data_IF_897653809551
#
_entry.id   IF_897653809551
#
_cell.length_a   1.000
_cell.length_b   1.000
_cell.length_c   1.000
_cell.angle_alpha   90.00
_cell.angle_beta   90.00
_cell.angle_gamma   90.00
#
_symmetry.space_group_name_H-M   'P 1'
#
loop_
_entity.id
_entity.type
_entity.pdbx_description
1 polymer ?
#
# COMPACT_ATOMS: atom_id res chain seq x y z
N UNK A 1 11.36 34.95 48.41
CA UNK A 1 10.55 34.62 46.96
C UNK A 1 8.98 34.80 46.76
N UNK A 2 8.29 35.49 45.83
CA UNK A 2 7.01 35.67 46.28
C UNK A 2 6.51 34.23 45.58
N UNK A 3 5.37 33.14 46.15
CA UNK A 3 4.87 32.07 46.27
C UNK A 3 3.81 32.22 44.65
N UNK A 4 3.37 33.13 44.58
CA UNK A 4 3.00 33.72 43.34
C UNK A 4 4.11 33.63 41.93
N UNK A 5 5.15 33.84 42.26
CA UNK A 5 6.32 34.06 40.89
C UNK A 5 6.72 32.67 40.69
N UNK A 6 6.80 31.75 41.98
CA UNK A 6 7.05 30.06 41.64
C UNK A 6 6.29 29.49 41.06
N UNK A 7 5.12 29.54 41.10
CA UNK A 7 3.90 29.20 40.50
C UNK A 7 3.73 29.07 39.03
N UNK A 8 4.08 30.78 38.74
CA UNK A 8 4.15 31.29 37.19
C UNK A 8 5.23 30.81 36.31
N UNK A 9 6.74 30.38 37.04
CA UNK A 9 7.56 29.60 36.68
C UNK A 9 7.32 28.20 35.77
N UNK A 10 6.67 27.67 37.41
CA UNK A 10 6.56 26.07 36.70
C UNK A 10 5.16 26.42 35.79
N UNK A 11 4.00 26.98 35.83
CA UNK A 11 3.13 27.17 34.69
C UNK A 11 3.63 27.12 33.08
N UNK A 12 4.59 28.16 33.47
CA UNK A 12 5.47 28.62 32.26
C UNK A 12 6.46 27.49 31.91
N UNK A 13 7.29 27.14 32.63
CA UNK A 13 7.76 25.84 32.31
C UNK A 13 7.24 24.57 31.73
N UNK A 14 5.98 24.23 32.59
CA UNK A 14 5.15 22.91 32.09
C UNK A 14 4.60 23.28 30.78
N UNK A 15 4.36 24.39 30.23
CA UNK A 15 3.30 25.10 29.27
C UNK A 15 4.47 24.55 27.98
N UNK A 16 6.21 25.05 28.11
CA UNK A 16 7.44 24.77 27.36
C UNK A 16 7.44 23.14 26.93
N UNK A 17 7.23 22.84 28.31
CA UNK A 17 7.42 21.31 28.02
C UNK A 17 6.00 20.65 26.63
N UNK A 18 5.02 20.38 27.29
CA UNK A 18 3.96 20.18 26.63
C UNK A 18 4.37 20.68 25.24
N UNK A 19 4.75 22.07 24.68
CA UNK A 19 4.85 22.34 23.45
C UNK A 19 6.15 21.57 23.14
N UNK A 20 6.81 21.24 23.50
CA UNK A 20 7.93 20.72 22.73
C UNK A 20 7.47 19.45 22.39
N UNK A 21 6.81 18.48 22.96
CA UNK A 21 6.62 16.98 22.87
C UNK A 21 5.57 17.08 21.78
N UNK A 22 4.81 18.23 21.96
CA UNK A 22 3.26 17.77 20.58
C UNK A 22 4.39 18.30 19.46
N UNK A 23 4.98 19.21 19.28
CA UNK A 23 5.90 19.50 18.26
C UNK A 23 6.94 18.48 17.69
N UNK A 24 7.47 17.41 18.98
CA UNK A 24 8.37 16.33 18.59
C UNK A 24 7.50 15.19 17.83
N UNK A 25 6.20 15.52 18.78
CA UNK A 25 5.02 14.20 17.96
C UNK A 25 4.55 14.50 16.55
N UNK A 26 4.26 15.67 16.41
CA UNK A 26 3.93 16.20 14.90
C UNK A 26 4.96 15.86 13.92
N UNK A 27 6.21 16.12 13.87
CA UNK A 27 7.62 16.31 13.01
C UNK A 27 8.09 14.66 12.99
N UNK A 28 7.60 14.07 14.39
CA UNK A 28 8.35 12.47 13.92
C UNK A 28 6.87 11.73 13.12
N UNK A 29 5.69 12.09 13.06
CA UNK A 29 4.98 12.00 12.25
C UNK A 29 5.33 11.98 10.75
N UNK A 30 5.46 13.65 10.68
CA UNK A 30 6.07 14.24 9.29
C UNK A 30 7.15 13.53 8.65
N UNK A 31 8.15 13.36 9.28
CA UNK A 31 9.06 12.17 8.86
C UNK A 31 8.85 11.02 8.62
N UNK A 32 8.19 10.68 9.10
CA UNK A 32 7.83 8.92 8.80
C UNK A 32 7.10 8.75 7.33
N UNK A 33 5.83 9.73 7.63
CA UNK A 33 5.25 10.17 6.01
C UNK A 33 5.93 10.35 5.00
N UNK A 34 7.10 11.06 5.42
CA UNK A 34 7.85 11.76 3.94
C UNK A 34 8.67 10.23 3.30
N UNK A 35 8.96 9.66 4.32
CA UNK A 35 10.03 8.21 3.84
C UNK A 35 8.94 7.30 3.50
N UNK A 36 7.37 7.30 3.74
CA UNK A 36 6.47 6.68 3.44
C UNK A 36 6.19 6.84 1.92
N UNK A 37 6.09 7.91 1.68
CA UNK A 37 6.17 8.99 0.33
C UNK A 37 7.05 7.84 -0.22
N UNK A 38 8.31 8.52 0.28
CA UNK A 38 9.77 8.36 -1.14
C UNK A 38 10.06 6.97 -1.68
N UNK A 39 9.32 6.34 -0.39
CA UNK A 39 9.32 4.73 -1.06
C UNK A 39 8.42 4.16 -1.88
N UNK A 40 7.10 5.15 -1.82
CA UNK A 40 6.55 4.79 -3.09
C UNK A 40 6.72 5.75 -4.27
N UNK A 41 7.57 6.56 -4.44
CA UNK A 41 8.25 7.39 -5.87
C UNK A 41 9.00 6.40 -6.97
N UNK A 42 9.82 5.14 -5.92
CA UNK A 42 10.14 4.21 -7.01
C UNK A 42 9.34 2.83 -5.84
N UNK A 43 8.96 2.14 -7.38
CA UNK A 43 8.53 0.48 -6.99
C UNK A 43 9.92 -0.16 -6.31
N UNK A 44 9.46 -0.46 -4.45
CA UNK A 44 10.80 -1.23 -4.12
C UNK A 44 11.23 -2.26 -4.60
N UNK A 45 12.63 -2.84 -3.99
CA UNK A 45 13.17 -4.18 -4.39
C UNK A 45 11.60 -5.33 -3.75
N UNK A 46 11.47 -6.09 -5.06
CA UNK A 46 10.05 -6.88 -4.29
C UNK A 46 9.48 -7.87 -4.94
N UNK A 47 9.48 -9.12 -4.51
CA UNK A 47 8.52 -10.31 -4.85
C UNK A 47 7.65 -10.74 -4.62
N UNK A 48 6.77 -11.04 -5.56
CA UNK A 48 5.37 -11.62 -5.48
C UNK A 48 5.42 -13.15 -5.94
N UNK A 49 4.10 -13.64 -5.82
CA UNK A 49 4.39 -15.68 -6.46
C UNK A 49 3.17 -15.10 -7.51
N UNK A 50 3.45 -15.69 -8.41
CA UNK A 50 2.69 -15.66 -9.34
C UNK A 50 1.58 -17.37 -8.88
N UNK A 51 0.39 -17.36 -9.68
CA UNK A 51 -0.57 -18.21 -9.09
C UNK A 51 0.06 -19.98 -9.69
N UNK A 52 0.95 -20.06 -9.65
CA UNK A 52 2.11 -21.17 -10.43
C UNK A 52 2.86 -21.66 -9.74
N UNK A 53 3.42 -20.54 -8.22
CA UNK A 53 4.23 -20.80 -7.21
C UNK A 53 5.73 -20.57 -7.51
N UNK A 54 5.57 -19.63 -9.05
CA UNK A 54 6.70 -18.87 -9.16
C UNK A 54 7.45 -17.44 -8.62
N UNK A 55 8.15 -16.45 -8.37
CA UNK A 55 8.52 -15.65 -7.83
C UNK A 55 8.64 -14.45 -9.12
N UNK A 56 7.88 -13.58 -9.07
CA UNK A 56 7.66 -12.61 -9.84
C UNK A 56 8.47 -11.59 -9.36
N UNK A 57 9.73 -10.87 -9.86
CA UNK A 57 9.85 -9.78 -8.91
C UNK A 57 9.83 -8.51 -10.10
N UNK A 58 9.44 -7.50 -8.90
CA UNK A 58 9.10 -5.65 -9.41
C UNK A 58 9.95 -5.59 -10.41
N UNK A 59 11.83 -5.81 -10.91
CA UNK A 59 12.58 -5.49 -11.42
C UNK A 59 11.94 -6.35 -13.07
N UNK A 60 10.89 -7.46 -12.90
CA UNK A 60 9.90 -8.03 -14.56
C UNK A 60 9.10 -6.92 -14.95
N UNK A 61 8.71 -5.95 -14.22
CA UNK A 61 7.45 -4.85 -14.67
C UNK A 61 8.00 -4.05 -15.76
N UNK A 62 7.72 -3.96 -16.74
CA UNK A 62 7.88 -3.43 -18.11
C UNK A 62 8.12 -1.92 -17.84
N UNK A 63 9.07 -0.87 -18.02
CA UNK A 63 9.15 0.36 -17.39
C UNK A 63 8.64 1.02 -18.38
N UNK A 64 7.97 0.76 -19.74
CA UNK A 64 7.39 1.18 -20.58
C UNK A 64 6.11 1.47 -20.46
N UNK A 65 5.48 1.05 -19.59
CA UNK A 65 3.58 0.80 -19.10
C UNK A 65 4.03 1.61 -17.72
N UNK A 66 2.51 2.30 -17.56
CA UNK A 66 2.40 2.39 -16.24
C UNK A 66 1.53 1.13 -15.28
N UNK A 67 1.89 1.19 -14.02
CA UNK A 67 1.80 0.49 -13.32
C UNK A 67 1.06 0.33 -12.80
N UNK A 68 0.04 -0.29 -12.23
CA UNK A 68 -1.07 -0.04 -11.01
C UNK A 68 -1.31 -1.47 -10.02
N UNK A 69 -0.84 -1.25 -8.78
CA UNK A 69 -0.50 -2.35 -7.77
C UNK A 69 -2.03 -2.02 -6.88
N UNK A 70 -3.06 -3.03 -7.07
CA UNK A 70 -4.21 -3.06 -6.22
C UNK A 70 -4.37 -4.48 -5.47
N UNK A 71 -3.97 -3.61 -4.34
CA UNK A 71 -4.75 -5.41 -2.56
C UNK A 71 -5.79 -4.81 -2.49
N UNK A 72 -6.52 -6.75 -2.44
CA UNK A 72 -7.84 -6.64 -2.99
C UNK A 72 -7.56 -7.82 -1.98
N UNK A 73 -9.15 -8.20 -1.52
CA UNK A 73 -9.67 -9.33 -0.80
C UNK A 73 -11.26 -9.78 -1.85
N UNK A 74 -11.15 -11.09 -2.43
CA UNK A 74 -12.33 -12.04 -3.21
C UNK A 74 -13.40 -11.20 -2.84
N UNK A 75 -14.01 -11.73 -1.37
CA UNK A 75 -14.91 -11.06 -0.68
C UNK A 75 -15.58 -9.41 -0.60
N UNK A 76 -14.30 -8.87 -0.81
CA UNK A 76 -14.61 -7.28 -0.75
C UNK A 76 -15.64 -6.86 -1.94
N UNK A 77 -16.43 -6.12 -2.03
CA UNK A 77 -17.51 -6.05 -2.73
C UNK A 77 -17.03 -4.70 -3.47
N UNK A 78 -16.18 -3.66 -2.87
CA UNK A 78 -15.88 -2.88 -3.60
C UNK A 78 -14.33 -3.11 -4.48
N UNK A 79 -13.52 -3.80 -4.00
CA UNK A 79 -12.47 -4.46 -4.69
C UNK A 79 -13.12 -5.28 -5.93
N UNK A 80 -14.01 -6.10 -5.64
CA UNK A 80 -14.60 -6.99 -7.05
C UNK A 80 -15.28 -6.04 -8.26
N UNK A 81 -16.44 -4.87 -7.56
CA UNK A 81 -16.44 -4.07 -8.42
C UNK A 81 -15.66 -3.14 -9.05
N UNK A 82 -14.64 -2.99 -8.22
CA UNK A 82 -13.44 -2.04 -9.24
C UNK A 82 -12.52 -2.93 -10.23
N UNK A 83 -12.56 -4.10 -10.31
CA UNK A 83 -12.01 -4.94 -11.08
C UNK A 83 -12.78 -5.16 -12.03
N UNK A 84 -14.06 -5.86 -12.09
CA UNK A 84 -14.93 -5.51 -12.85
C UNK A 84 -15.19 -4.38 -14.13
N UNK A 85 -14.78 -3.20 -13.29
CA UNK A 85 -14.56 -1.71 -13.91
C UNK A 85 -13.26 -1.83 -15.04
N UNK A 86 -12.22 -2.14 -14.69
CA UNK A 86 -11.11 -2.16 -14.64
C UNK A 86 -11.35 -3.16 -16.48
N UNK A 87 -11.74 -4.48 -15.95
CA UNK A 87 -11.81 -5.24 -16.98
C UNK A 87 -12.88 -4.94 -18.06
N UNK A 88 -14.04 -4.02 -17.71
CA UNK A 88 -15.12 -3.58 -18.75
C UNK A 88 -14.45 -2.59 -19.08
N UNK A 89 -13.23 -1.99 -18.70
CA UNK A 89 -12.37 -1.04 -20.07
C UNK A 89 -11.14 -0.98 -20.15
N UNK A 90 -11.14 -2.35 -20.28
CA UNK A 90 -9.52 -3.02 -20.32
C UNK A 90 -9.16 -2.58 -21.54
N UNK A 91 -9.66 -2.35 -22.70
CA UNK A 91 -9.57 -1.90 -24.11
C UNK A 91 -8.63 -0.22 -24.04
N UNK A 92 -9.14 0.18 -22.94
CA UNK A 92 -8.57 1.76 -22.87
C UNK A 92 -7.17 1.59 -21.99
N UNK A 93 -7.24 0.86 -21.19
CA UNK A 93 -5.66 0.89 -20.67
C UNK A 93 -4.43 -0.09 -21.10
N UNK A 94 -4.24 0.72 -22.64
CA UNK A 94 -3.22 -0.34 -23.58
C UNK A 94 -2.21 -0.27 -22.78
N UNK A 95 -1.30 0.77 -22.37
CA UNK A 95 -0.11 1.02 -21.69
C UNK A 95 -0.43 0.70 -20.13
N UNK A 96 -1.09 -0.08 -19.68
CA UNK A 96 -1.13 -0.20 -18.40
C UNK A 96 -1.46 -1.47 -18.06
N UNK A 97 -0.40 -1.94 -16.79
CA UNK A 97 -0.34 -3.11 -16.51
C UNK A 97 -0.82 -2.99 -14.86
N UNK A 98 -1.58 -3.90 -14.72
CA UNK A 98 -2.81 -4.14 -13.30
C UNK A 98 -2.25 -5.33 -12.65
N UNK A 99 -1.48 -5.10 -11.29
CA UNK A 99 -0.81 -6.27 -10.78
C UNK A 99 -2.06 -6.36 -9.22
N UNK A 100 -2.88 -7.31 -9.37
CA UNK A 100 -4.34 -7.56 -8.49
C UNK A 100 -3.39 -8.65 -7.50
N UNK A 101 -3.03 -8.44 -6.35
CA UNK A 101 -2.54 -8.85 -5.10
C UNK A 101 -3.40 -8.63 -4.00
N UNK A 102 -2.99 -10.23 -3.66
CA UNK A 102 -3.94 -11.00 -2.27
C UNK A 102 -3.01 -11.34 -1.09
N UNK A 103 -3.01 -11.47 0.07
CA UNK A 103 -2.75 -12.81 0.87
C UNK A 103 -3.62 -14.00 1.07
N UNK A 104 -4.71 -13.94 0.22
CA UNK A 104 -5.94 -15.22 0.17
C UNK A 104 -5.23 -16.72 -0.62
N UNK A 105 -5.38 -17.76 -0.09
CA UNK A 105 -5.02 -18.65 -0.63
C UNK A 105 -5.02 -18.88 -2.63
N UNK A 106 -3.88 -19.39 -3.05
CA UNK A 106 -3.43 -19.78 -4.05
C UNK A 106 -4.71 -20.44 -4.89
N UNK A 107 -5.45 -21.33 -4.10
CA UNK A 107 -6.41 -21.84 -4.98
C UNK A 107 -7.75 -21.00 -4.93
N UNK A 108 -7.83 -20.00 -3.79
CA UNK A 108 -9.37 -18.72 -3.67
C UNK A 108 -8.84 -18.10 -4.66
N UNK A 109 -7.72 -17.34 -5.35
CA UNK A 109 -7.12 -16.28 -6.31
C UNK A 109 -7.18 -17.03 -7.98
N UNK A 110 -6.78 -18.32 -8.14
CA UNK A 110 -7.28 -19.10 -9.22
C UNK A 110 -9.07 -19.41 -9.48
N UNK A 111 -9.66 -19.72 -8.33
CA UNK A 111 -10.80 -19.68 -8.72
C UNK A 111 -11.67 -17.92 -9.13
N UNK A 112 -10.79 -16.94 -8.58
CA UNK A 112 -11.37 -15.92 -8.97
C UNK A 112 -10.67 -15.26 -10.45
N UNK A 113 -9.70 -16.14 -10.42
CA UNK A 113 -9.36 -15.58 -11.93
C UNK A 113 -10.27 -16.18 -13.15
N UNK A 114 -10.59 -17.69 -13.10
CA UNK A 114 -11.25 -18.22 -13.91
C UNK A 114 -12.64 -17.60 -14.03
N UNK A 115 -13.00 -17.38 -12.86
CA UNK A 115 -14.90 -16.59 -12.57
C UNK A 115 -14.83 -15.10 -13.36
N UNK A 116 -13.43 -14.68 -13.27
CA UNK A 116 -13.50 -12.93 -14.41
C UNK A 116 -12.76 -13.07 -15.46
N UNK A 117 -12.41 -14.53 -15.72
CA UNK A 117 -11.68 -14.82 -16.77
C UNK A 117 -10.53 -14.30 -17.04
N UNK A 118 -10.07 -13.60 -15.96
CA UNK A 118 -8.48 -12.26 -16.07
C UNK A 118 -7.41 -13.13 -17.23
N UNK A 119 -7.35 -14.06 -17.67
CA UNK A 119 -6.18 -14.92 -18.63
C UNK A 119 -6.73 -14.07 -19.93
N UNK A 120 -7.85 -13.44 -20.19
CA UNK A 120 -8.06 -12.93 -21.77
C UNK A 120 -7.30 -11.54 -21.68
N UNK A 121 -6.84 -10.77 -20.82
CA UNK A 121 -6.46 -9.73 -20.37
C UNK A 121 -5.05 -9.92 -20.08
N UNK A 122 -4.33 -9.38 -20.63
CA UNK A 122 -2.73 -9.84 -20.67
C UNK A 122 -2.32 -8.62 -19.88
N UNK A 123 -2.65 -7.35 -19.81
CA UNK A 123 -2.56 -6.63 -18.82
C UNK A 123 -2.71 -6.91 -16.96
N UNK A 124 -3.49 -7.54 -17.18
CA UNK A 124 -3.83 -7.77 -15.54
C UNK A 124 -3.80 -9.16 -14.95
N UNK A 125 -2.97 -9.04 -13.88
CA UNK A 125 -1.96 -10.39 -13.50
C UNK A 125 -2.43 -10.26 -12.22
N UNK A 126 -2.99 -11.92 -11.60
CA UNK A 126 -2.99 -12.04 -10.31
C UNK A 126 -1.56 -12.50 -9.61
N UNK A 127 -1.02 -11.93 -8.43
CA UNK A 127 -0.13 -12.37 -7.88
C UNK A 127 -0.70 -12.62 -5.87
N UNK A 128 0.40 -13.65 -5.55
CA UNK A 128 -0.15 -13.95 -4.01
C UNK A 128 0.76 -12.99 -3.49
N UNK A 129 0.74 -12.33 -2.15
CA UNK A 129 1.87 -12.32 -1.12
C UNK A 129 1.52 -12.33 -0.07
N UNK A 130 2.10 -12.93 0.96
CA UNK A 130 2.11 -12.89 2.35
C UNK A 130 1.63 -11.39 3.24
N UNK A 131 0.47 -11.05 3.67
CA UNK A 131 0.61 -9.74 4.27
C UNK A 131 1.43 -8.78 5.07
N UNK A 132 2.66 -9.63 6.17
CA UNK A 132 3.72 -9.02 6.73
C UNK A 132 4.14 -8.74 5.68
N UNK A 133 4.68 -9.92 4.37
CA UNK A 133 5.60 -9.54 3.18
C UNK A 133 4.95 -7.86 2.57
N UNK A 134 3.73 -8.10 2.07
CA UNK A 134 2.98 -6.22 1.90
C UNK A 134 3.59 -5.20 2.88
N UNK A 135 2.58 -5.22 4.33
CA UNK A 135 3.02 -4.34 4.69
C UNK A 135 4.43 -4.03 5.46
N UNK A 136 5.68 -4.63 5.12
CA UNK A 136 6.70 -4.57 5.50
C UNK A 136 7.20 -3.54 4.33
N UNK A 137 7.36 -3.98 2.99
CA UNK A 137 7.32 -2.82 1.85
C UNK A 137 6.17 -1.54 1.61
N UNK A 138 5.03 -1.82 1.83
CA UNK A 138 4.33 -0.81 1.19
C UNK A 138 3.71 -0.08 2.77
N UNK A 139 3.83 -0.66 3.40
CA UNK A 139 2.98 -0.28 5.17
C UNK A 139 1.87 -1.05 5.11
N UNK A 140 0.78 -0.38 5.98
CA UNK A 140 -0.52 -0.78 6.20
C UNK A 140 -1.18 -0.43 4.69
N UNK A 141 -1.56 -1.41 4.77
CA UNK A 141 -2.65 -1.50 3.30
C UNK A 141 -4.26 -1.58 3.64
N UNK A 142 -4.86 -0.73 3.91
CA UNK A 142 -5.78 -0.68 4.37
C UNK A 142 -7.08 -0.81 3.04
#
# INVERSE_FOLDING_TARGET
MNLKRIITFIILGASLIVTGYLFYKVYSGIVNKNEIIRNRERLPDFYFYTLHGEKYYTENIKNDNSTVIIFFDTECYHCTYEIENIIKNAGSFINTNFFLISDQSVKILKRFSEQYKLYKYPQIEILYADYQHITSVFGTVV
#
